data_IF_757049727163
#
_entry.id   IF_757049727163
#
_cell.length_a   1.000
_cell.length_b   1.000
_cell.length_c   1.000
_cell.angle_alpha   90.00
_cell.angle_beta   90.00
_cell.angle_gamma   90.00
#
_symmetry.space_group_name_H-M   'P 1'
#
loop_
_entity.id
_entity.type
_entity.pdbx_description
1 polymer ?
#
# COMPACT_ATOMS: atom_id res chain seq x y z
N UNK A 1 -28.01 -10.68 -47.57
CA UNK A 1 -27.77 -11.89 -47.00
C UNK A 1 -26.54 -11.57 -45.99
N UNK A 2 -26.34 -10.31 -45.95
CA UNK A 2 -25.17 -10.14 -45.21
C UNK A 2 -25.71 -9.62 -43.46
N UNK A 3 -26.69 -9.33 -43.63
CA UNK A 3 -27.52 -8.60 -42.23
C UNK A 3 -27.86 -9.40 -41.36
N UNK A 4 -28.43 -10.57 -41.50
CA UNK A 4 -28.52 -11.66 -40.47
C UNK A 4 -27.29 -12.19 -40.03
N UNK A 5 -25.89 -11.78 -40.73
CA UNK A 5 -24.43 -12.77 -40.11
C UNK A 5 -23.97 -11.73 -38.68
N UNK A 6 -24.21 -10.60 -38.66
CA UNK A 6 -23.87 -9.53 -38.14
C UNK A 6 -24.57 -9.09 -36.35
N UNK A 7 -25.97 -10.05 -36.46
CA UNK A 7 -26.69 -9.83 -35.55
C UNK A 7 -26.27 -11.25 -34.63
N UNK A 8 -25.66 -11.72 -34.95
CA UNK A 8 -25.45 -13.56 -34.37
C UNK A 8 -24.32 -13.21 -34.00
N UNK A 9 -23.42 -12.35 -34.35
CA UNK A 9 -21.97 -12.03 -33.46
C UNK A 9 -22.01 -11.43 -32.75
N UNK A 10 -23.44 -10.46 -32.51
CA UNK A 10 -23.29 -9.20 -31.40
C UNK A 10 -23.94 -10.16 -30.43
N UNK A 11 -24.87 -11.18 -30.35
CA UNK A 11 -25.60 -11.80 -29.14
C UNK A 11 -24.55 -12.82 -28.38
N UNK A 12 -23.30 -13.63 -29.56
CA UNK A 12 -22.41 -14.53 -29.03
C UNK A 12 -21.79 -13.80 -27.90
N UNK A 13 -20.80 -12.97 -28.49
CA UNK A 13 -20.15 -11.92 -27.84
C UNK A 13 -20.40 -11.48 -26.94
N UNK A 14 -22.02 -10.99 -26.61
CA UNK A 14 -22.52 -10.47 -25.24
C UNK A 14 -22.59 -11.18 -24.27
N UNK A 15 -23.35 -12.55 -25.27
CA UNK A 15 -23.74 -13.84 -23.76
C UNK A 15 -22.02 -14.45 -23.48
N UNK A 16 -20.94 -14.53 -24.53
CA UNK A 16 -19.69 -14.50 -23.34
C UNK A 16 -18.90 -13.29 -22.69
N UNK A 17 -19.45 -12.54 -22.57
CA UNK A 17 -19.44 -11.17 -21.51
C UNK A 17 -19.90 -11.47 -20.28
N UNK A 18 -20.90 -11.83 -20.74
CA UNK A 18 -22.22 -11.81 -19.38
C UNK A 18 -21.73 -13.06 -18.78
N UNK A 19 -21.29 -14.30 -19.54
CA UNK A 19 -21.04 -15.64 -18.63
C UNK A 19 -19.24 -15.41 -18.59
N UNK A 20 -18.19 -14.47 -18.88
CA UNK A 20 -17.32 -14.19 -18.30
C UNK A 20 -17.34 -13.17 -17.07
N UNK A 21 -18.40 -12.27 -17.23
CA UNK A 21 -18.64 -11.78 -15.69
C UNK A 21 -19.37 -12.85 -14.86
N UNK A 22 -20.15 -13.52 -14.96
CA UNK A 22 -20.56 -14.25 -14.01
C UNK A 22 -19.41 -15.53 -13.63
N UNK A 23 -18.67 -15.87 -14.64
CA UNK A 23 -17.25 -16.58 -14.16
C UNK A 23 -16.93 -15.81 -13.55
N UNK A 24 -16.44 -14.24 -12.81
CA UNK A 24 -15.77 -13.79 -12.36
C UNK A 24 -16.65 -13.98 -11.07
N UNK A 25 -17.68 -13.89 -10.78
CA UNK A 25 -17.61 -14.20 -9.40
C UNK A 25 -18.03 -15.92 -8.86
N UNK A 26 -17.58 -16.39 -9.31
CA UNK A 26 -17.33 -18.02 -9.27
C UNK A 26 -15.38 -17.90 -8.52
N UNK A 27 -14.48 -17.10 -8.73
CA UNK A 27 -13.29 -17.26 -8.20
C UNK A 27 -13.02 -16.43 -7.78
N UNK A 28 -13.57 -16.70 -6.12
CA UNK A 28 -13.26 -16.04 -4.28
C UNK A 28 -11.98 -15.87 -4.39
N UNK A 29 -11.04 -16.28 -4.94
CA UNK A 29 -9.42 -16.31 -4.83
C UNK A 29 -8.79 -15.64 -5.58
N UNK A 30 -8.83 -14.30 -5.29
CA UNK A 30 -7.64 -13.31 -5.41
C UNK A 30 -6.20 -13.77 -5.52
N UNK A 31 -5.69 -13.66 -6.78
CA UNK A 31 -3.82 -14.36 -6.32
C UNK A 31 -3.29 -13.95 -5.00
N UNK A 32 -3.67 -12.48 -4.66
CA UNK A 32 -3.18 -12.70 -3.39
C UNK A 32 -3.29 -13.39 -2.17
N UNK A 33 -4.70 -13.55 -2.28
CA UNK A 33 -5.68 -15.07 -0.84
C UNK A 33 -4.33 -15.95 -1.18
N UNK A 34 -4.25 -16.57 -2.30
CA UNK A 34 -3.72 -17.95 -3.30
C UNK A 34 -2.43 -17.66 -2.35
N UNK A 35 -1.63 -16.67 -2.84
CA UNK A 35 0.07 -16.28 -2.35
C UNK A 35 0.02 -16.18 -1.01
N UNK A 36 -0.63 -15.68 -0.14
CA UNK A 36 -0.93 -15.70 1.54
C UNK A 36 -0.79 -17.18 2.08
N UNK A 37 -2.10 -18.05 1.47
CA UNK A 37 -1.92 -19.33 1.55
C UNK A 37 -0.58 -20.08 1.60
N UNK A 38 -0.35 -20.55 0.65
CA UNK A 38 1.11 -20.60 0.10
C UNK A 38 1.93 -20.20 0.95
N UNK A 39 2.37 -18.95 1.35
CA UNK A 39 3.22 -18.63 2.50
C UNK A 39 2.83 -19.03 3.81
N UNK A 40 1.87 -19.06 4.26
CA UNK A 40 1.23 -19.78 4.93
C UNK A 40 1.58 -21.61 5.06
N UNK A 41 1.18 -21.81 4.59
CA UNK A 41 1.54 -23.41 4.24
C UNK A 41 3.06 -23.68 3.95
N UNK A 42 3.76 -22.71 3.30
CA UNK A 42 5.22 -23.10 3.14
C UNK A 42 6.00 -22.93 4.86
N UNK A 43 5.76 -21.77 5.47
CA UNK A 43 5.70 -21.52 7.05
C UNK A 43 5.61 -22.61 7.92
N UNK A 44 4.57 -23.05 8.17
CA UNK A 44 3.72 -24.81 8.44
C UNK A 44 4.73 -25.68 8.35
N UNK A 45 4.61 -26.12 6.93
CA UNK A 45 6.13 -27.03 6.44
C UNK A 45 7.71 -26.97 6.63
N UNK A 46 7.97 -25.85 7.55
CA UNK A 46 9.27 -25.02 7.70
C UNK A 46 10.44 -25.30 6.50
N UNK A 47 9.37 -24.76 5.67
CA UNK A 47 10.40 -24.50 4.29
C UNK A 47 11.03 -22.97 4.21
N UNK A 48 12.51 -23.39 3.62
CA UNK A 48 13.21 -22.21 3.95
C UNK A 48 12.64 -21.49 2.46
N UNK A 49 11.45 -20.99 1.76
CA UNK A 49 11.34 -20.27 1.51
C UNK A 49 12.03 -18.74 1.47
N UNK A 50 13.21 -18.42 1.10
CA UNK A 50 13.63 -17.07 0.92
C UNK A 50 13.80 -16.67 -0.14
N UNK A 51 13.08 -15.30 -0.78
CA UNK A 51 13.94 -14.75 -1.67
C UNK A 51 15.25 -14.43 -1.54
N UNK A 52 15.82 -14.20 -2.51
CA UNK A 52 17.55 -13.86 -2.81
C UNK A 52 16.94 -12.56 -2.06
N UNK A 53 17.85 -11.62 -1.82
CA UNK A 53 18.10 -10.26 -1.12
C UNK A 53 18.19 -9.34 -2.74
N UNK A 54 18.72 -9.85 -3.53
CA UNK A 54 18.81 -9.30 -4.90
C UNK A 54 17.31 -8.56 -5.63
N UNK A 55 16.77 -10.49 -5.68
CA UNK A 55 15.49 -10.08 -6.15
C UNK A 55 14.53 -9.30 -5.03
N UNK A 56 14.75 -8.93 -3.66
CA UNK A 56 13.51 -8.51 -2.98
C UNK A 56 14.00 -6.96 -3.28
N UNK A 57 15.10 -6.16 -3.33
CA UNK A 57 15.44 -4.96 -3.47
C UNK A 57 15.24 -4.71 -4.90
N UNK A 58 15.13 -5.33 -5.78
CA UNK A 58 15.26 -5.04 -7.35
C UNK A 58 13.33 -4.74 -7.44
N UNK A 59 12.83 -5.80 -6.91
CA UNK A 59 11.07 -6.06 -6.93
C UNK A 59 10.59 -4.48 -6.07
N UNK A 60 11.44 -4.22 -5.14
CA UNK A 60 10.80 -3.23 -3.88
C UNK A 60 10.88 -1.73 -5.14
N UNK A 61 12.29 -1.25 -5.35
CA UNK A 61 12.50 -0.50 -6.19
C UNK A 61 11.41 -0.29 -7.41
N UNK A 62 11.37 -1.56 -8.27
CA UNK A 62 10.58 -1.59 -9.29
C UNK A 62 8.88 -0.76 -8.74
N UNK A 63 8.61 -1.82 -7.42
CA UNK A 63 7.31 -1.01 -7.04
C UNK A 63 6.91 0.53 -7.01
N UNK A 64 7.86 0.76 -6.17
CA UNK A 64 8.29 2.25 -5.77
C UNK A 64 8.07 2.69 -6.96
N UNK A 65 8.95 2.63 -8.22
CA UNK A 65 8.92 3.53 -9.14
C UNK A 65 7.59 3.64 -9.85
N UNK A 66 7.10 2.29 -10.07
CA UNK A 66 5.49 1.83 -10.59
C UNK A 66 4.79 3.14 -10.06
N UNK A 67 4.72 2.90 -8.58
CA UNK A 67 3.56 3.27 -7.75
C UNK A 67 3.82 5.09 -8.08
N UNK A 68 5.14 5.58 -7.73
CA UNK A 68 5.58 6.96 -7.86
C UNK A 68 4.98 7.74 -9.10
N UNK A 69 5.13 6.90 -10.28
CA UNK A 69 4.93 7.61 -11.78
C UNK A 69 3.82 7.11 -11.70
N UNK A 70 2.96 6.10 -11.47
CA UNK A 70 0.95 6.35 -11.64
C UNK A 70 0.74 7.46 -10.49
N UNK A 71 0.92 7.44 -9.48
CA UNK A 71 0.77 8.10 -8.46
C UNK A 71 0.59 9.58 -9.32
N UNK A 72 2.14 10.11 -9.56
CA UNK A 72 2.32 11.22 -10.08
C UNK A 72 1.28 11.61 -11.73
N UNK A 73 1.18 10.53 -12.71
CA UNK A 73 0.52 11.14 -13.87
C UNK A 73 -0.74 11.10 -13.39
N UNK A 74 -1.56 9.96 -12.04
CA UNK A 74 -2.86 10.70 -12.30
C UNK A 74 -3.14 12.05 -11.21
N UNK A 75 -2.53 12.67 -10.42
CA UNK A 75 -2.17 13.35 -9.59
C UNK A 75 -2.04 14.89 -10.80
N UNK A 76 -1.37 14.46 -11.70
CA UNK A 76 -1.42 15.85 -12.51
C UNK A 76 -2.83 15.53 -13.36
N UNK A 77 -3.83 14.45 -13.62
CA UNK A 77 -4.88 15.36 -14.25
C UNK A 77 -6.43 15.56 -13.00
N UNK A 78 -5.53 16.29 -12.09
CA UNK A 78 -6.56 17.24 -11.25
C UNK A 78 -6.15 19.03 -10.80
N UNK A 79 -6.84 19.49 -11.15
CA UNK A 79 -6.32 20.94 -11.06
C UNK A 79 -5.89 20.82 -9.54
N UNK A 80 -5.27 21.93 -9.04
CA UNK A 80 -4.73 21.79 -7.74
C UNK A 80 -5.02 22.18 -6.46
N UNK A 81 -5.98 22.80 -7.06
CA UNK A 81 -7.02 23.81 -5.92
C UNK A 81 -8.05 22.52 -5.54
N UNK A 82 -8.32 21.27 -5.96
CA UNK A 82 -9.13 20.74 -5.61
C UNK A 82 -8.34 19.36 -4.66
N UNK A 83 -6.85 19.47 -5.07
CA UNK A 83 -6.00 18.96 -4.38
C UNK A 83 -5.57 19.40 -2.72
N UNK A 84 -5.53 20.16 -2.59
CA UNK A 84 -4.84 21.27 -1.48
C UNK A 84 -5.53 20.64 -0.20
N UNK A 85 -6.78 20.53 -0.13
CA UNK A 85 -7.62 20.24 1.39
C UNK A 85 -7.24 18.45 1.67
N UNK A 86 -7.04 17.56 0.29
CA UNK A 86 -7.00 15.96 0.71
C UNK A 86 -5.57 15.94 1.15
N UNK A 87 -4.63 16.74 0.29
CA UNK A 87 -3.17 16.78 0.70
C UNK A 87 -2.67 16.77 2.04
N UNK A 88 -3.30 18.29 2.55
CA UNK A 88 -3.25 18.75 3.57
C UNK A 88 -3.14 17.60 4.74
N UNK A 89 -4.74 17.01 4.28
CA UNK A 89 -5.25 16.25 5.52
C UNK A 89 -4.30 14.73 5.16
N UNK A 90 -3.98 14.45 4.24
CA UNK A 90 -2.88 13.03 4.27
C UNK A 90 -1.71 13.26 5.01
N UNK A 91 -0.84 14.93 4.76
CA UNK A 91 0.32 15.00 5.63
C UNK A 91 0.11 15.32 7.01
N UNK A 92 -0.83 15.63 7.24
CA UNK A 92 -1.27 15.94 8.99
C UNK A 92 -1.63 14.70 9.34
N UNK A 93 -2.33 13.90 8.82
CA UNK A 93 -2.38 12.68 9.42
C UNK A 93 -1.10 11.70 9.31
N UNK A 94 0.05 11.89 8.51
CA UNK A 94 1.00 11.17 8.02
C UNK A 94 2.08 11.31 9.26
N UNK A 95 1.59 12.94 10.04
CA UNK A 95 2.49 13.23 10.57
C UNK A 95 2.02 13.09 12.39
N UNK A 96 0.82 13.51 12.09
CA UNK A 96 0.08 12.82 13.65
C UNK A 96 0.10 11.31 13.84
N UNK A 97 -0.17 10.52 13.26
CA UNK A 97 -0.42 8.77 13.91
C UNK A 97 1.03 8.55 14.16
N UNK A 98 2.22 9.19 13.34
CA UNK A 98 3.14 8.09 14.20
C UNK A 98 4.07 9.03 15.57
N UNK A 99 3.50 10.35 15.60
CA UNK A 99 3.63 11.09 16.53
C UNK A 99 2.67 10.25 17.56
N UNK A 100 1.37 10.01 17.63
CA UNK A 100 0.71 9.33 18.65
C UNK A 100 0.66 8.25 18.98
N UNK A 101 1.09 7.44 17.93
CA UNK A 101 1.93 6.14 18.05
C UNK A 101 2.75 6.04 18.95
N UNK A 102 4.21 6.94 18.68
CA UNK A 102 5.20 7.26 19.74
C UNK A 102 5.13 7.60 21.17
N UNK A 103 4.01 8.21 21.09
CA UNK A 103 3.55 8.69 22.17
C UNK A 103 3.28 7.61 23.18
N UNK A 104 2.29 7.38 22.89
CA UNK A 104 1.50 5.87 22.96
C UNK A 104 2.50 4.73 23.96
N UNK A 105 3.31 4.32 22.82
CA UNK A 105 4.13 3.35 23.10
C UNK A 105 5.41 3.51 23.98
N UNK A 106 5.94 4.90 24.46
CA UNK A 106 6.67 5.41 25.29
C UNK A 106 6.07 4.94 26.31
N UNK A 107 4.95 5.77 26.63
CA UNK A 107 4.28 6.23 28.28
C UNK A 107 3.63 4.89 28.54
N UNK A 108 2.72 4.32 27.53
CA UNK A 108 1.55 2.91 27.92
C UNK A 108 2.65 1.60 27.98
N UNK A 109 2.99 1.67 26.40
CA UNK A 109 3.84 0.61 26.00
C UNK A 109 5.29 0.42 26.97
N UNK A 110 5.80 1.25 27.55
CA UNK A 110 6.91 1.19 28.28
C UNK A 110 8.34 0.49 27.57
N UNK A 111 8.26 0.87 26.20
CA UNK A 111 9.02 0.34 25.16
C UNK A 111 10.47 1.53 25.01
N UNK A 112 11.55 1.06 25.07
CA UNK A 112 12.66 1.65 24.25
C UNK A 112 12.32 2.68 23.16
N UNK A 113 13.19 3.85 23.32
CA UNK A 113 12.81 5.38 22.73
C UNK A 113 13.09 4.69 21.19
N UNK A 114 14.73 4.00 20.71
CA UNK A 114 14.61 3.29 19.52
C UNK A 114 13.25 2.56 19.02
N UNK A 115 12.93 1.77 19.80
CA UNK A 115 11.75 0.60 19.55
C UNK A 115 10.30 1.54 19.31
N UNK A 116 10.13 2.14 20.10
CA UNK A 116 8.83 2.80 19.35
C UNK A 116 8.65 4.26 18.11
N UNK A 117 10.52 4.68 18.15
CA UNK A 117 10.00 5.60 17.02
C UNK A 117 9.96 3.95 15.83
N UNK A 118 10.55 3.03 15.85
CA UNK A 118 10.66 2.23 14.73
C UNK A 118 9.19 1.51 14.60
N UNK A 119 8.40 1.24 15.50
CA UNK A 119 7.22 1.17 15.66
C UNK A 119 6.40 2.22 15.16
N UNK A 120 6.20 2.97 15.45
CA UNK A 120 5.44 4.26 15.16
C UNK A 120 5.54 4.71 13.50
N UNK A 121 7.07 5.00 13.48
CA UNK A 121 7.38 4.44 11.54
C UNK A 121 6.21 4.06 10.76
N UNK A 122 6.09 2.82 11.14
CA UNK A 122 5.25 1.47 10.73
C UNK A 122 3.71 2.02 10.94
N UNK A 123 3.24 2.41 11.80
CA UNK A 123 2.01 3.02 11.83
C UNK A 123 1.40 3.92 10.81
N UNK A 124 2.46 5.03 10.56
CA UNK A 124 2.24 6.25 9.48
C UNK A 124 2.38 6.09 8.24
N UNK A 125 2.96 4.53 7.71
CA UNK A 125 3.29 4.09 6.82
C UNK A 125 1.44 3.18 6.33
N UNK A 126 1.45 3.69 4.95
CA UNK A 126 0.20 2.50 4.24
C UNK A 126 0.90 1.10 3.43
N UNK A 127 -0.02 -0.02 3.92
CA UNK A 127 0.76 -0.89 3.18
C UNK A 127 0.08 -0.71 1.64
N UNK A 128 0.83 -0.93 0.66
CA UNK A 128 0.42 -0.77 -0.86
C UNK A 128 -0.40 -2.29 -1.24
N UNK A 129 -0.04 -3.36 -0.16
CA UNK A 129 -0.28 -4.70 -1.38
C UNK A 129 -1.85 -4.59 -0.36
N UNK A 130 -2.17 -3.96 0.58
CA UNK A 130 -3.51 -3.42 1.66
C UNK A 130 -4.88 -2.71 0.66
N UNK A 131 -3.95 -1.48 0.21
CA UNK A 131 -4.49 -0.72 -0.96
C UNK A 131 -4.79 -1.18 -2.15
N UNK A 132 -3.92 -1.94 -2.73
CA UNK A 132 -4.09 -2.67 -3.97
C UNK A 132 -5.17 -3.90 -3.75
N UNK A 133 -5.89 -4.53 -3.09
CA UNK A 133 -6.60 -5.43 -2.50
C UNK A 133 -7.94 -4.63 -2.43
N UNK A 134 -8.07 -3.92 -1.20
CA UNK A 134 -8.86 -2.80 -0.94
C UNK A 134 -9.54 -1.98 -2.34
N UNK A 135 -8.90 -1.36 -3.31
CA UNK A 135 -9.13 -0.27 -4.75
C UNK A 135 -9.36 -1.83 -5.43
N UNK A 136 -9.17 -2.95 -5.29
CA UNK A 136 -9.66 -3.89 -6.21
C UNK A 136 -11.48 -4.35 -5.92
N UNK A 137 -11.71 -4.71 -4.66
CA UNK A 137 -12.46 -5.16 -3.79
C UNK A 137 -13.62 -4.52 -4.41
N UNK A 138 -13.56 -2.58 -4.17
CA UNK A 138 -14.13 -1.43 -4.13
C UNK A 138 -14.82 -1.65 -5.66
N UNK A 139 -13.60 -2.08 -6.91
CA UNK A 139 -13.80 -1.84 -8.28
C UNK A 139 -15.17 -3.49 -8.54
N UNK A 140 -15.06 -4.15 -7.79
CA UNK A 140 -15.73 -5.47 -7.85
C UNK A 140 -17.16 -5.21 -7.26
N UNK A 141 -17.31 -3.85 -6.56
CA UNK A 141 -18.16 -3.53 -5.81
C UNK A 141 -19.14 -2.11 -7.18
N UNK A 142 -18.74 -1.84 -7.98
CA UNK A 142 -18.84 -1.17 -9.00
C UNK A 142 -18.81 0.18 -8.11
N UNK A 143 -17.86 0.56 -6.67
CA UNK A 143 -17.42 1.79 -6.30
C UNK A 143 -16.53 2.82 -6.95
N UNK A 144 -16.34 3.72 -7.84
CA UNK A 144 -15.81 4.40 -8.06
C UNK A 144 -14.43 5.22 -7.28
N UNK A 145 -13.29 4.86 -7.41
CA UNK A 145 -12.13 5.70 -6.38
C UNK A 145 -11.66 6.52 -7.08
N UNK A 146 -11.15 7.11 -6.64
CA UNK A 146 -10.32 8.85 -6.87
C UNK A 146 -8.98 8.58 -7.65
N UNK A 147 -8.32 8.70 -8.76
CA UNK A 147 -6.96 7.94 -9.09
C UNK A 147 -6.34 8.67 -8.28
N UNK A 148 -6.41 9.53 -7.66
CA UNK A 148 -4.87 10.04 -7.09
C UNK A 148 -4.98 9.80 -6.16
N UNK A 149 -5.27 9.01 -5.54
CA UNK A 149 -5.47 7.80 -3.88
C UNK A 149 -4.19 7.28 -3.80
N UNK A 150 -3.59 7.03 -5.27
CA UNK A 150 -2.51 6.30 -5.09
C UNK A 150 -1.28 6.70 -5.01
N UNK A 151 -1.10 8.05 -5.52
CA UNK A 151 -0.43 9.21 -4.90
C UNK A 151 -0.21 9.48 -3.41
N UNK A 152 -1.28 9.83 -2.69
CA UNK A 152 -1.15 9.20 -1.39
C UNK A 152 -0.61 8.40 -0.25
N UNK A 153 -0.71 7.29 -0.80
CA UNK A 153 0.18 6.21 -0.36
C UNK A 153 1.98 7.00 0.08
N UNK A 154 2.38 7.02 -1.39
CA UNK A 154 3.74 7.78 -1.42
C UNK A 154 3.88 8.92 -0.28
N UNK A 155 2.67 10.36 -0.52
CA UNK A 155 2.71 11.28 0.62
C UNK A 155 2.54 10.56 1.98
N UNK A 156 2.20 9.62 2.27
CA UNK A 156 2.03 8.90 3.46
C UNK A 156 3.44 8.47 4.29
N UNK A 157 3.90 7.98 2.84
CA UNK A 157 5.34 6.79 3.53
C UNK A 157 6.23 8.06 3.91
N UNK A 158 6.62 8.95 3.57
CA UNK A 158 8.20 9.54 3.11
C UNK A 158 7.90 10.55 4.77
N UNK A 159 6.63 10.91 5.26
CA UNK A 159 6.72 11.99 6.60
C UNK A 159 6.99 10.96 7.65
N UNK A 160 6.21 9.87 7.79
CA UNK A 160 6.18 8.67 8.49
C UNK A 160 7.34 8.36 8.77
N UNK A 161 8.09 8.02 8.38
CA UNK A 161 9.37 7.47 8.02
C UNK A 161 10.58 8.18 8.65
N UNK A 162 10.46 9.38 8.20
CA UNK A 162 11.13 11.12 8.25
C UNK A 162 11.21 11.39 9.81
N UNK A 163 9.76 11.12 10.56
CA UNK A 163 9.56 11.23 11.76
C UNK A 163 10.72 10.24 12.60
N UNK A 164 9.96 8.98 11.67
CA UNK A 164 10.59 7.52 12.90
C UNK A 164 12.12 7.79 12.66
N UNK A 165 12.84 7.92 11.69
CA UNK A 165 14.36 8.03 11.49
C UNK A 165 14.82 9.52 12.48
N UNK A 166 14.49 10.62 13.05
CA UNK A 166 14.30 11.92 13.51
C UNK A 166 14.39 11.58 15.06
N UNK A 167 13.23 10.92 15.23
CA UNK A 167 12.78 10.42 16.48
C UNK A 167 13.67 8.99 17.52
N UNK A 168 14.35 8.41 16.27
CA UNK A 168 15.31 7.23 17.02
C UNK A 168 16.53 8.10 16.58
N UNK A 169 16.90 9.26 16.03
CA UNK A 169 18.39 9.66 16.24
C UNK A 169 18.82 10.41 17.01
N UNK A 170 18.06 10.69 18.01
CA UNK A 170 17.94 11.64 19.40
C UNK A 170 18.70 10.68 20.40
N UNK A 171 18.24 9.55 20.14
CA UNK A 171 18.46 8.73 21.37
C UNK A 171 20.26 8.38 21.47
N UNK A 172 20.55 8.35 20.27
CA UNK A 172 21.87 7.93 19.59
C UNK A 172 23.29 9.03 20.10
N UNK A 173 22.66 10.30 19.52
CA UNK A 173 23.20 10.96 20.05
C UNK A 173 23.86 11.41 21.79
N UNK A 174 22.93 11.05 22.78
CA UNK A 174 22.70 11.33 24.43
C UNK A 174 23.83 9.96 24.74
N UNK A 175 23.59 8.40 24.06
CA UNK A 175 24.47 7.78 24.50
C UNK A 175 25.97 8.06 24.19
N UNK A 176 26.55 8.50 23.21
CA UNK A 176 27.48 8.45 22.80
C UNK A 176 28.53 9.72 23.43
N UNK A 177 27.48 10.60 24.23
CA UNK A 177 28.06 11.33 24.53
C UNK A 177 27.95 11.37 26.34
N UNK A 178 27.38 10.74 26.61
CA UNK A 178 27.78 10.28 28.35
C UNK A 178 28.88 8.28 28.10
N UNK A 179 29.47 8.54 27.34
CA UNK A 179 30.90 7.49 27.29
C UNK A 179 32.32 8.04 26.59
N UNK A 180 31.86 9.20 27.00
CA UNK A 180 33.14 9.90 26.35
C UNK A 180 33.72 10.51 27.76
N UNK A 181 32.56 10.50 28.83
CA UNK A 181 32.70 11.39 30.21
C UNK A 181 33.00 10.30 31.03
#
# INVERSE_FOLDING_TARGET
MDFICGFRQSHAIDSIHVALSEAKIIVPFEPVILFFALGLAAGWARSDLKLPAFLYESLSIFLLLAIGLKGGVELARYPLQDLIGPIAVVIASAMLIPLTAFLVLLRGGKLGRSDAASIAAHYGSVSVVTFAVAATFLAGLDVATEGYMVAFLVLLEFPALMIGVVLSRRTSSQAQWGRLL
#
